data_IF_975940305977
#
_entry.id   IF_975940305977
#
_cell.length_a   1.000
_cell.length_b   1.000
_cell.length_c   1.000
_cell.angle_alpha   90.00
_cell.angle_beta   90.00
_cell.angle_gamma   90.00
#
_symmetry.space_group_name_H-M   'P 1'
#
loop_
_entity.id
_entity.type
_entity.pdbx_description
1 polymer ?
#
# COMPACT_ATOMS: atom_id res chain seq x y z
N UNK A 1 12.09 15.25 -8.50
CA UNK A 1 11.47 15.51 -9.78
C UNK A 1 10.97 16.76 -10.46
N UNK A 2 11.22 18.29 -9.58
CA UNK A 2 11.39 19.30 -10.48
C UNK A 2 13.48 19.73 -10.93
N UNK A 3 14.10 18.96 -10.72
CA UNK A 3 15.28 19.48 -11.43
C UNK A 3 15.40 19.45 -13.17
N UNK A 4 14.33 18.56 -13.60
CA UNK A 4 14.33 19.06 -15.32
C UNK A 4 13.31 19.69 -15.62
N UNK A 5 12.24 20.64 -15.17
CA UNK A 5 11.52 20.80 -15.48
C UNK A 5 11.61 22.19 -16.66
N UNK A 6 13.04 22.85 -16.14
CA UNK A 6 13.90 23.90 -17.34
C UNK A 6 14.60 23.13 -19.08
N UNK A 7 14.17 21.90 -18.75
CA UNK A 7 14.87 21.04 -19.72
C UNK A 7 13.88 20.80 -20.84
N UNK A 8 12.85 21.08 -21.00
CA UNK A 8 11.94 21.07 -22.47
C UNK A 8 11.54 19.64 -22.00
N UNK A 9 11.18 19.14 -20.98
CA UNK A 9 10.74 17.78 -20.58
C UNK A 9 9.37 17.21 -20.52
N UNK A 10 8.36 18.62 -20.38
CA UNK A 10 7.15 18.88 -19.96
C UNK A 10 6.49 19.92 -21.06
N UNK A 11 5.16 19.88 -21.32
CA UNK A 11 4.61 21.11 -21.50
C UNK A 11 3.85 22.03 -20.68
N UNK A 12 3.47 23.35 -20.94
CA UNK A 12 2.81 23.96 -20.03
C UNK A 12 1.68 24.90 -20.16
N UNK A 13 1.03 25.30 -19.24
CA UNK A 13 -0.24 26.02 -19.64
C UNK A 13 -0.08 26.97 -18.90
N UNK A 14 -0.90 27.83 -19.07
CA UNK A 14 -1.47 28.90 -18.08
C UNK A 14 -2.04 28.38 -16.65
N UNK A 15 -1.73 28.77 -15.39
CA UNK A 15 -2.48 28.71 -14.36
C UNK A 15 -3.62 29.11 -13.78
N UNK A 16 -4.03 28.85 -13.04
CA UNK A 16 -6.01 29.32 -13.22
C UNK A 16 -6.00 31.00 -13.18
N UNK A 17 -5.33 32.03 -12.91
CA UNK A 17 -5.65 32.96 -13.15
C UNK A 17 -5.00 33.82 -14.25
N UNK A 18 -4.15 32.71 -15.07
CA UNK A 18 -3.34 33.05 -15.90
C UNK A 18 -2.10 34.13 -15.88
N UNK A 19 -2.11 34.08 -14.86
CA UNK A 19 -0.74 35.27 -14.67
C UNK A 19 0.86 34.45 -14.86
N UNK A 20 0.63 33.39 -14.16
CA UNK A 20 2.08 32.83 -14.49
C UNK A 20 2.16 31.23 -15.31
N UNK A 21 2.92 30.38 -15.83
CA UNK A 21 3.16 28.99 -16.45
C UNK A 21 3.01 28.22 -15.33
N UNK A 22 2.59 27.26 -15.76
CA UNK A 22 2.32 25.74 -14.59
C UNK A 22 3.04 24.66 -15.52
N UNK A 23 4.15 23.35 -15.56
CA UNK A 23 3.50 22.41 -16.48
C UNK A 23 2.23 21.75 -16.04
N UNK A 24 1.92 20.95 -17.64
CA UNK A 24 1.15 20.06 -17.23
C UNK A 24 1.04 18.98 -16.49
N UNK A 25 2.25 18.31 -17.01
CA UNK A 25 2.78 17.14 -16.38
C UNK A 25 4.16 17.40 -15.11
N UNK A 26 4.05 16.68 -14.83
CA UNK A 26 6.08 16.69 -14.00
C UNK A 26 6.60 16.03 -14.54
N UNK A 27 8.02 16.07 -14.87
CA UNK A 27 9.05 14.88 -15.97
C UNK A 27 8.76 14.12 -14.44
N UNK A 28 8.96 12.24 -15.03
CA UNK A 28 9.86 12.06 -13.88
C UNK A 28 10.17 10.74 -14.66
N UNK A 29 11.30 10.10 -13.90
CA UNK A 29 12.08 9.10 -14.08
C UNK A 29 12.06 8.13 -13.97
N UNK A 30 11.12 7.71 -13.35
CA UNK A 30 9.95 6.01 -12.84
C UNK A 30 8.85 6.84 -12.56
N UNK A 31 7.92 5.71 -12.99
CA UNK A 31 6.51 6.06 -12.56
C UNK A 31 6.20 5.87 -11.32
N UNK A 32 6.14 7.16 -10.39
CA UNK A 32 6.08 7.44 -9.45
C UNK A 32 4.58 7.16 -8.84
N UNK A 33 3.71 6.89 -9.61
CA UNK A 33 2.37 6.70 -9.14
C UNK A 33 2.38 4.85 -8.77
N UNK A 34 2.99 4.43 -9.12
CA UNK A 34 3.05 2.72 -8.35
C UNK A 34 3.79 2.87 -7.28
N UNK A 35 5.19 3.51 -7.37
CA UNK A 35 6.01 3.72 -6.25
C UNK A 35 5.18 4.28 -5.18
N UNK A 36 4.68 5.36 -5.30
CA UNK A 36 4.39 5.84 -3.61
C UNK A 36 2.44 5.14 -3.61
N UNK A 37 2.19 4.82 -4.83
CA UNK A 37 0.33 4.85 -4.39
C UNK A 37 0.10 5.83 -4.71
N UNK A 38 -1.58 5.79 -4.92
CA UNK A 38 -2.69 7.05 -4.86
C UNK A 38 -3.54 6.82 -4.40
N UNK A 39 -4.48 7.52 -3.90
CA UNK A 39 -5.92 7.27 -3.52
C UNK A 39 -6.00 8.88 -3.86
N UNK A 40 -7.63 8.26 -4.55
CA UNK A 40 -8.67 9.83 -5.01
C UNK A 40 -10.07 9.38 -5.04
N UNK A 41 -11.03 10.56 -4.63
CA UNK A 41 -12.06 10.48 -4.94
C UNK A 41 -12.54 11.54 -5.53
N UNK A 42 -13.45 10.90 -6.85
CA UNK A 42 -14.41 11.96 -7.51
C UNK A 42 -15.85 11.62 -7.23
N UNK A 43 -16.51 12.55 -7.84
CA UNK A 43 -17.98 12.06 -8.23
C UNK A 43 -17.99 10.64 -9.21
N UNK A 44 -18.66 9.75 -9.26
CA UNK A 44 -19.50 8.66 -9.87
C UNK A 44 -18.06 7.69 -9.88
N UNK A 45 -16.62 8.16 -8.99
CA UNK A 45 -15.33 6.82 -9.28
C UNK A 45 -14.38 7.06 -8.09
N UNK A 46 -13.84 6.63 -7.56
CA UNK A 46 -12.27 6.06 -7.04
C UNK A 46 -11.50 5.92 -6.98
N UNK A 47 -10.01 5.78 -7.13
CA UNK A 47 -9.04 5.19 -7.08
C UNK A 47 -8.43 5.29 -5.92
N UNK A 48 -7.53 4.05 -5.76
CA UNK A 48 -6.75 3.19 -4.97
C UNK A 48 -5.67 2.63 -5.15
N UNK A 49 -5.10 2.88 -5.73
CA UNK A 49 -3.45 2.41 -5.88
C UNK A 49 -2.29 2.51 -4.52
N UNK A 50 -2.08 0.79 -3.97
CA UNK A 50 -1.30 0.64 -3.08
C UNK A 50 0.36 0.79 -3.96
N UNK A 51 1.63 1.25 -2.80
CA UNK A 51 2.65 1.78 -3.23
C UNK A 51 3.29 0.16 -3.71
N UNK A 52 4.33 0.13 -4.50
CA UNK A 52 5.04 -0.95 -4.61
C UNK A 52 6.92 -0.60 -4.52
N UNK A 53 6.91 -1.65 -4.69
CA UNK A 53 9.03 -1.73 -4.37
C UNK A 53 9.26 -1.20 -5.67
N UNK A 54 10.02 -0.11 -5.07
CA UNK A 54 11.07 0.67 -6.16
C UNK A 54 11.95 -0.67 -7.09
N UNK A 55 12.44 -1.56 -6.32
CA UNK A 55 13.46 -2.63 -7.49
C UNK A 55 12.67 -3.15 -8.06
N UNK A 56 11.32 -3.74 -7.92
CA UNK A 56 10.14 -4.00 -8.93
C UNK A 56 9.90 -3.72 -9.85
N UNK A 57 9.38 -2.25 -9.57
CA UNK A 57 8.90 -1.18 -10.40
C UNK A 57 9.93 -1.43 -11.39
N UNK A 58 10.98 -0.29 -11.24
CA UNK A 58 12.17 -0.57 -12.42
C UNK A 58 12.20 -1.60 -13.25
N UNK A 59 12.77 -2.74 -12.75
CA UNK A 59 12.96 -3.96 -13.00
C UNK A 59 11.99 -4.23 -14.46
N UNK A 60 10.18 -4.35 -14.08
CA UNK A 60 9.15 -4.22 -14.72
C UNK A 60 9.39 -2.95 -15.69
N UNK A 61 9.38 -1.96 -15.67
CA UNK A 61 9.74 -0.42 -16.39
C UNK A 61 10.79 -0.84 -17.34
N UNK A 62 12.01 -1.40 -17.10
CA UNK A 62 12.99 -1.74 -18.30
C UNK A 62 12.91 -3.18 -18.60
N UNK A 63 11.84 -3.96 -18.44
CA UNK A 63 11.35 -4.95 -19.39
C UNK A 63 10.36 -4.60 -19.98
N UNK A 64 9.31 -3.67 -19.97
CA UNK A 64 8.78 -2.70 -20.74
C UNK A 64 9.07 -2.07 -21.78
N UNK A 65 10.19 -1.12 -21.80
CA UNK A 65 10.94 -0.31 -22.44
C UNK A 65 12.33 -1.32 -23.46
N UNK A 66 12.58 -2.83 -23.14
CA UNK A 66 13.19 -3.30 -23.76
C UNK A 66 12.22 -4.18 -25.26
N UNK A 67 10.95 -4.23 -24.56
CA UNK A 67 9.88 -5.10 -25.24
C UNK A 67 8.22 -4.26 -24.74
N UNK A 68 7.81 -3.58 -25.88
CA UNK A 68 6.76 -3.04 -25.34
C UNK A 68 5.47 -3.77 -25.27
N UNK A 69 5.41 -5.37 -26.43
CA UNK A 69 4.70 -5.94 -26.31
C UNK A 69 4.05 -7.44 -24.71
N UNK A 70 5.15 -6.79 -23.91
CA UNK A 70 5.35 -7.76 -22.68
C UNK A 70 3.70 -7.73 -22.12
N UNK A 71 3.07 -9.02 -21.89
CA UNK A 71 2.00 -9.10 -21.71
C UNK A 71 2.11 -8.60 -19.62
N UNK A 72 0.66 -8.31 -19.18
CA UNK A 72 0.27 -8.10 -17.73
C UNK A 72 0.75 -9.04 -17.15
N UNK A 73 0.82 -10.15 -17.80
CA UNK A 73 1.05 -11.60 -16.82
C UNK A 73 2.81 -11.93 -16.65
N UNK A 74 3.23 -11.03 -17.36
CA UNK A 74 4.95 -11.05 -17.87
C UNK A 74 5.40 -10.17 -16.62
N UNK A 75 4.33 -8.55 -16.44
CA UNK A 75 4.81 -7.94 -15.52
C UNK A 75 4.51 -8.19 -14.05
N UNK A 76 3.24 -8.41 -13.88
CA UNK A 76 3.18 -9.25 -12.63
C UNK A 76 4.04 -10.54 -12.35
N UNK A 77 5.13 -10.69 -12.73
CA UNK A 77 6.09 -11.49 -12.54
C UNK A 77 7.18 -10.50 -11.85
N UNK A 78 7.59 -9.45 -12.82
CA UNK A 78 8.44 -8.82 -11.76
C UNK A 78 8.06 -7.68 -10.71
N UNK A 79 6.73 -7.35 -10.43
CA UNK A 79 6.02 -6.57 -9.55
C UNK A 79 4.65 -7.16 -9.37
N UNK A 80 5.48 -8.13 -8.44
CA UNK A 80 4.13 -9.08 -7.98
C UNK A 80 3.06 -8.73 -6.66
N UNK A 81 3.24 -8.12 -6.32
CA UNK A 81 2.11 -7.50 -5.27
C UNK A 81 2.36 -5.99 -4.94
N UNK A 82 2.06 -5.44 -4.06
CA UNK A 82 2.30 -4.22 -3.36
C UNK A 82 3.12 -4.42 -2.35
N UNK A 83 3.98 -3.46 -1.78
CA UNK A 83 4.89 -3.19 -1.47
C UNK A 83 4.12 -1.73 -0.34
N UNK A 84 3.91 -2.71 0.64
CA UNK A 84 2.87 -1.65 1.64
C UNK A 84 3.66 -1.10 3.24
N UNK A 85 3.89 -0.09 3.63
CA UNK A 85 4.78 0.55 4.52
C UNK A 85 4.95 0.17 5.96
N UNK A 86 4.27 -1.29 6.14
CA UNK A 86 4.43 -2.15 7.32
C UNK A 86 4.85 -3.49 6.84
N UNK A 87 5.47 -4.20 7.89
CA UNK A 87 5.71 -5.23 7.70
C UNK A 87 4.70 -6.30 7.63
N UNK A 88 3.58 -6.03 7.79
CA UNK A 88 2.32 -7.07 7.23
C UNK A 88 2.52 -7.73 6.37
N UNK A 89 1.92 -9.07 6.19
CA UNK A 89 1.97 -9.73 4.98
C UNK A 89 0.58 -10.04 4.27
N UNK A 90 1.21 -9.78 2.85
CA UNK A 90 -0.36 -10.39 2.16
C UNK A 90 -0.60 -11.85 2.36
N UNK A 91 -1.61 -11.93 2.05
CA UNK A 91 -1.77 -13.55 1.88
C UNK A 91 -2.73 -13.52 0.93
N UNK A 92 -3.39 -12.39 0.45
CA UNK A 92 -4.15 -12.86 -0.88
C UNK A 92 -3.39 -14.44 -1.78
N UNK A 93 -3.66 -14.89 -2.64
CA UNK A 93 -2.78 -15.90 -3.13
C UNK A 93 -2.59 -15.29 -5.03
N UNK A 94 -1.69 -15.56 -5.10
CA UNK A 94 -1.37 -15.15 -6.58
C UNK A 94 -2.08 -15.43 -7.75
N UNK A 95 -2.86 -16.02 -7.83
CA UNK A 95 -4.21 -15.78 -8.97
C UNK A 95 -4.87 -14.71 -8.84
N UNK A 96 -5.42 -14.47 -7.53
CA UNK A 96 -6.27 -13.09 -7.40
C UNK A 96 -5.65 -12.51 -7.39
N UNK A 97 -4.21 -12.23 -6.83
CA UNK A 97 -3.35 -10.85 -7.18
C UNK A 97 -3.09 -10.35 -8.92
N UNK A 98 -3.00 -11.40 -9.55
CA UNK A 98 -2.90 -11.28 -10.76
C UNK A 98 -3.78 -10.64 -11.62
N UNK A 99 -4.81 -11.30 -10.87
CA UNK A 99 -6.61 -10.52 -11.25
C UNK A 99 -6.83 -9.23 -10.94
N UNK A 100 -6.23 -9.12 -9.52
CA UNK A 100 -6.50 -7.44 -9.29
C UNK A 100 -5.62 -6.47 -10.24
N UNK A 101 -4.32 -6.94 -10.25
CA UNK A 101 -3.69 -5.92 -11.10
C UNK A 101 -4.12 -6.00 -12.75
N UNK A 102 -4.61 -7.22 -13.32
CA UNK A 102 -5.01 -6.83 -14.62
C UNK A 102 -6.37 -6.76 -14.62
N UNK A 103 -7.52 -6.56 -13.85
CA UNK A 103 -8.51 -5.63 -13.95
C UNK A 103 -8.78 -5.30 -13.47
N UNK A 104 -7.96 -4.27 -12.13
CA UNK A 104 -8.18 -3.11 -11.44
C UNK A 104 -8.75 -3.19 -10.16
N UNK A 105 -9.37 -4.25 -10.09
CA UNK A 105 -10.62 -4.10 -8.92
C UNK A 105 -10.47 -5.84 -8.40
N UNK A 106 -10.46 -5.29 -7.26
CA UNK A 106 -10.50 -6.72 -5.73
C UNK A 106 -9.88 -5.85 -4.55
N UNK A 107 -9.65 -6.94 -3.56
CA UNK A 107 -9.29 -6.64 -2.18
C UNK A 107 -7.85 -7.68 -1.49
N UNK A 108 -7.08 -6.69 -1.07
CA UNK A 108 -5.86 -7.45 -0.58
C UNK A 108 -6.16 -7.96 0.96
N UNK A 109 -5.88 -9.32 1.76
CA UNK A 109 -6.30 -9.76 2.25
C UNK A 109 -4.43 -9.74 3.19
N UNK A 110 -4.61 -8.72 4.26
CA UNK A 110 -3.26 -8.22 5.06
C UNK A 110 -3.57 -9.19 6.40
N UNK A 111 -2.24 -9.75 6.76
CA UNK A 111 -2.46 -10.27 7.96
C UNK A 111 -1.26 -9.59 8.78
N UNK A 112 -1.69 -8.99 9.80
CA UNK A 112 -0.74 -8.81 11.14
C UNK A 112 0.81 -9.38 11.89
N UNK A 113 1.46 -9.08 11.66
CA UNK A 113 3.16 -9.73 12.50
C UNK A 113 2.68 -10.00 13.78
N UNK A 114 2.76 -11.07 14.55
CA UNK A 114 3.10 -11.83 15.88
C UNK A 114 3.66 -12.44 16.38
N UNK A 115 4.55 -12.63 17.30
CA UNK A 115 4.83 -13.71 18.32
C UNK A 115 3.95 -14.48 19.30
N UNK A 116 4.94 -15.66 19.91
CA UNK A 116 4.05 -15.72 21.45
C UNK A 116 5.40 -15.39 22.21
N UNK A 117 5.07 -14.90 23.21
CA UNK A 117 6.15 -14.19 24.20
C UNK A 117 5.10 -14.78 25.59
N UNK A 118 5.39 -15.96 26.58
CA UNK A 118 5.43 -16.14 27.90
C UNK A 118 3.97 -16.56 28.01
N UNK A 119 3.09 -16.90 26.39
CA UNK A 119 1.80 -17.12 26.74
C UNK A 119 0.79 -16.72 25.83
N UNK A 120 1.49 -15.44 26.11
CA UNK A 120 0.58 -14.33 25.02
C UNK A 120 0.92 -13.86 23.64
N UNK A 121 -0.08 -13.29 22.88
CA UNK A 121 0.21 -13.48 21.80
C UNK A 121 0.21 -11.41 21.73
N UNK A 122 1.67 -11.36 21.06
CA UNK A 122 2.13 -9.79 20.98
C UNK A 122 2.07 -9.60 19.40
N UNK A 123 1.44 -8.60 19.23
CA UNK A 123 1.17 -8.42 18.21
C UNK A 123 1.79 -6.97 17.65
N UNK A 124 3.18 -7.16 16.62
CA UNK A 124 4.03 -5.79 16.59
C UNK A 124 4.04 -5.38 15.40
N UNK A 125 3.45 -6.08 14.27
CA UNK A 125 3.16 -4.57 13.20
C UNK A 125 1.48 -5.21 12.80
N UNK A 126 0.86 -3.99 12.14
CA UNK A 126 -0.54 -3.97 11.59
C UNK A 126 -1.27 -3.94 10.27
N UNK A 127 -1.44 -4.38 9.78
CA UNK A 127 -1.71 -3.60 8.35
C UNK A 127 -1.76 -2.06 7.95
N UNK A 128 -1.37 -2.20 6.78
CA UNK A 128 -1.24 -0.74 6.36
C UNK A 128 -2.62 0.32 6.86
N UNK A 129 -2.71 1.08 7.12
CA UNK A 129 -4.32 2.14 7.68
C UNK A 129 -4.70 1.31 8.55
N UNK A 130 -4.57 0.37 9.09
CA UNK A 130 -5.72 -0.16 10.35
C UNK A 130 -4.77 0.33 11.57
N UNK A 131 -5.64 1.67 12.57
CA UNK A 131 -5.52 1.59 13.64
C UNK A 131 -5.82 0.30 14.97
N UNK A 132 -4.78 0.33 15.86
CA UNK A 132 -4.37 -0.09 17.23
C UNK A 132 -5.69 0.00 17.72
N UNK A 133 -6.19 1.41 18.09
CA UNK A 133 -7.62 1.57 18.89
C UNK A 133 -8.52 1.00 18.49
N UNK A 134 -8.66 0.65 16.85
CA UNK A 134 -9.59 0.41 16.27
C UNK A 134 -9.79 -1.54 16.41
N UNK A 135 -8.60 -2.02 16.53
CA UNK A 135 -8.66 -3.18 16.53
C UNK A 135 -8.67 -3.92 18.04
N UNK A 136 -7.74 -3.12 19.11
CA UNK A 136 -8.51 -3.24 20.59
C UNK A 136 -9.36 -3.41 20.74
N UNK A 137 -10.86 -1.99 20.17
CA UNK A 137 -11.88 -1.98 20.45
C UNK A 137 -12.83 -3.30 19.94
N UNK A 138 -12.87 -3.55 18.28
CA UNK A 138 -12.87 -4.98 18.26
C UNK A 138 -12.14 -6.14 19.02
N UNK A 139 -11.73 -6.40 19.22
CA UNK A 139 -11.35 -7.39 20.06
C UNK A 139 -12.12 -7.29 21.47
N UNK A 140 -12.53 -6.46 22.04
CA UNK A 140 -12.76 -6.03 22.97
C UNK A 140 -14.55 -6.29 23.12
N UNK A 141 -14.77 -5.90 21.85
CA UNK A 141 -16.50 -6.38 21.01
C UNK A 141 -17.14 -8.10 21.47
N UNK A 142 -15.98 -8.28 20.63
CA UNK A 142 -15.87 -9.69 20.07
C UNK A 142 -15.70 -10.86 21.92
N UNK A 143 -15.35 -10.28 23.08
CA UNK A 143 -14.59 -10.53 24.12
C UNK A 143 -15.81 -10.39 25.21
N UNK A 144 -16.44 -9.25 24.64
CA UNK A 144 -18.47 -9.44 25.37
C UNK A 144 -18.77 -9.80 24.85
N UNK A 145 -18.73 -10.21 23.52
CA UNK A 145 -19.90 -10.56 22.80
C UNK A 145 -19.65 -12.10 23.20
N UNK A 146 -19.04 -12.69 24.37
CA UNK A 146 -18.58 -14.33 23.98
C UNK A 146 -17.82 -15.14 22.92
N UNK A 147 -17.43 -14.64 21.82
CA UNK A 147 -16.63 -14.97 20.84
C UNK A 147 -15.95 -15.36 21.10
N UNK A 148 -14.92 -15.09 22.27
CA UNK A 148 -13.09 -15.12 22.02
C UNK A 148 -13.24 -15.91 23.82
N UNK A 149 -13.50 -16.99 23.82
CA UNK A 149 -13.40 -17.49 25.14
C UNK A 149 -11.76 -17.58 25.77
N UNK A 150 -11.13 -17.90 24.73
CA UNK A 150 -9.99 -17.78 25.53
C UNK A 150 -8.92 -16.62 25.82
N UNK A 151 -9.12 -15.26 25.41
CA UNK A 151 -8.81 -14.42 25.38
C UNK A 151 -9.54 -13.84 26.66
N UNK A 152 -8.70 -13.33 27.53
CA UNK A 152 -8.95 -12.34 28.76
C UNK A 152 -8.41 -11.45 29.15
N UNK A 153 -7.71 -10.94 28.74
CA UNK A 153 -7.27 -9.47 28.30
C UNK A 153 -6.81 -9.11 27.44
N UNK A 154 -6.64 -8.07 26.57
CA UNK A 154 -5.97 -7.34 25.45
C UNK A 154 -5.78 -5.95 26.28
N UNK A 155 -3.80 -5.55 26.09
CA UNK A 155 -3.41 -4.67 26.21
C UNK A 155 -2.83 -3.66 24.89
N UNK A 156 -2.80 -2.30 25.49
CA UNK A 156 -1.61 -1.49 24.25
C UNK A 156 -0.75 -0.90 24.84
N UNK A 157 0.57 -1.42 24.83
CA UNK A 157 1.86 -1.51 25.47
C UNK A 157 3.17 -0.59 24.33
N UNK A 158 2.12 -0.45 23.45
CA UNK A 158 2.99 0.56 22.45
C UNK A 158 3.71 1.75 22.74
N UNK A 159 5.11 1.96 22.68
CA UNK A 159 5.86 3.11 22.89
C UNK A 159 6.70 4.11 21.78
N UNK A 160 7.11 4.74 22.27
CA UNK A 160 8.61 5.09 21.10
C UNK A 160 8.94 4.65 20.58
N UNK A 161 9.91 3.26 21.44
CA UNK A 161 10.76 1.80 20.80
C UNK A 161 9.95 1.22 20.07
N UNK A 162 8.75 0.61 20.64
CA UNK A 162 8.01 0.17 20.13
C UNK A 162 6.66 0.58 19.47
N UNK A 163 6.10 1.00 18.65
CA UNK A 163 5.05 1.57 18.05
C UNK A 163 4.35 1.09 17.54
N UNK A 164 3.87 -0.46 17.54
CA UNK A 164 3.10 -1.24 17.73
C UNK A 164 3.39 -2.52 18.86
N UNK A 165 2.59 -2.12 20.03
CA UNK A 165 2.78 -3.66 20.56
C UNK A 165 0.86 -3.85 21.62
N UNK A 166 0.41 -4.69 20.95
CA UNK A 166 -0.49 -5.11 21.17
C UNK A 166 -0.49 -6.88 21.79
N UNK A 167 -0.57 -6.76 23.37
CA UNK A 167 -0.76 -8.38 23.84
C UNK A 167 -1.78 -8.40 23.87
N UNK A 168 -1.94 -9.80 23.87
CA UNK A 168 -3.44 -10.40 24.04
C UNK A 168 -3.23 -11.58 24.84
#
# INVERSE_FOLDING_TARGET
LLSELGQGTCDWQDNFDGSMKEPVNLPARVPNILLNGTTGIAVGMATDIPPHNLREVVKGTIALIRNPETSDEKLAEYIPAPDLPTKAEIITPRDELLKIQTTGRGSYRVRAIYHIEKGEIVITDLPYQVSGSKVITQIADQMQAKKLPLVSDIRDESDHTNPTRLVI
#
